data_IF_390767680686
#
_entry.id   IF_390767680686
#
_cell.length_a   1.000
_cell.length_b   1.000
_cell.length_c   1.000
_cell.angle_alpha   90.00
_cell.angle_beta   90.00
_cell.angle_gamma   90.00
#
_symmetry.space_group_name_H-M   'P 1'
#
loop_
_entity.id
_entity.type
_entity.pdbx_description
1 polymer ?
#
# COMPACT_ATOMS: atom_id res chain seq x y z
N UNK A 1 31.50 0.25 -9.58
CA UNK A 1 32.26 0.71 -8.12
C UNK A 1 31.20 2.29 -8.75
N UNK A 2 31.26 2.80 -7.44
CA UNK A 2 30.46 4.33 -6.84
C UNK A 2 31.64 4.90 -6.97
N UNK A 3 30.70 6.25 -7.77
CA UNK A 3 31.15 8.01 -7.56
C UNK A 3 31.57 8.53 -6.29
N UNK A 4 32.36 8.76 -5.60
CA UNK A 4 32.63 9.09 -4.11
C UNK A 4 32.26 10.79 -4.81
N UNK A 5 31.90 11.56 -4.08
CA UNK A 5 32.15 12.86 -3.67
C UNK A 5 33.64 13.43 -3.47
N UNK A 6 34.16 14.64 -4.12
CA UNK A 6 35.52 14.51 -3.79
C UNK A 6 35.66 14.74 -2.39
N UNK A 7 34.86 15.63 -1.52
CA UNK A 7 35.12 15.73 0.06
C UNK A 7 34.91 14.84 0.61
N UNK A 8 34.13 13.50 0.20
CA UNK A 8 34.12 12.23 1.25
C UNK A 8 35.17 11.56 0.71
N UNK A 9 35.79 11.12 -0.75
CA UNK A 9 36.78 10.75 -0.90
C UNK A 9 38.04 11.47 -0.32
N UNK A 10 38.19 12.60 0.08
CA UNK A 10 39.42 13.24 0.72
C UNK A 10 39.62 12.64 2.06
N UNK A 11 38.19 12.54 2.79
CA UNK A 11 38.04 12.38 3.99
C UNK A 11 38.88 10.95 4.80
N UNK A 12 38.03 10.11 3.61
CA UNK A 12 38.47 8.53 3.25
C UNK A 12 39.86 8.40 3.53
N UNK A 13 40.63 9.30 2.69
CA UNK A 13 42.15 8.95 2.59
C UNK A 13 42.66 8.92 4.13
N UNK A 14 41.99 10.52 4.43
CA UNK A 14 42.82 10.68 5.60
C UNK A 14 43.09 9.87 6.72
N UNK A 15 42.73 8.36 6.46
CA UNK A 15 42.71 7.25 7.77
C UNK A 15 41.66 7.38 9.00
N UNK A 16 41.34 8.55 9.15
CA UNK A 16 40.36 8.87 10.07
C UNK A 16 38.92 9.37 10.10
N UNK A 17 37.73 8.65 10.33
CA UNK A 17 35.92 8.77 9.39
C UNK A 17 35.62 9.24 10.03
N UNK A 18 34.81 10.24 10.10
CA UNK A 18 33.98 10.96 10.51
C UNK A 18 32.12 10.55 10.15
N UNK A 19 32.10 9.28 9.71
CA UNK A 19 31.15 8.94 9.41
C UNK A 19 29.87 8.41 10.04
N UNK A 20 28.66 8.70 9.31
CA UNK A 20 27.13 8.06 10.32
C UNK A 20 26.70 7.86 9.18
N UNK A 21 25.96 6.85 9.61
CA UNK A 21 24.84 5.96 8.82
C UNK A 21 23.08 6.69 9.14
N UNK A 22 22.98 7.29 8.01
CA UNK A 22 21.28 7.63 8.09
C UNK A 22 20.59 6.81 7.22
N UNK A 23 19.47 6.91 7.86
CA UNK A 23 18.38 6.05 7.01
C UNK A 23 17.35 7.25 6.71
N UNK A 24 16.54 7.01 5.70
CA UNK A 24 15.28 8.06 5.55
C UNK A 24 14.29 7.21 4.73
N UNK A 25 13.17 7.24 5.54
CA UNK A 25 11.69 6.42 5.30
C UNK A 25 10.92 7.10 4.90
N UNK A 26 10.36 7.14 3.15
CA UNK A 26 9.69 7.97 2.99
C UNK A 26 8.58 7.07 2.71
N UNK A 27 7.13 7.92 3.68
CA UNK A 27 5.67 7.09 3.67
C UNK A 27 4.88 7.15 2.19
N UNK A 28 3.95 6.58 1.61
CA UNK A 28 3.09 6.61 0.55
C UNK A 28 2.03 7.71 0.17
N UNK A 29 2.28 8.33 1.83
CA UNK A 29 1.71 9.53 2.13
C UNK A 29 2.45 10.90 2.22
N UNK A 30 3.50 11.26 1.78
CA UNK A 30 4.58 11.99 1.55
C UNK A 30 5.30 11.98 3.27
N UNK A 31 4.74 11.45 4.53
CA UNK A 31 5.62 11.55 5.35
C UNK A 31 7.03 11.03 5.23
N UNK A 32 7.83 11.67 5.70
CA UNK A 32 9.60 11.45 5.82
C UNK A 32 10.03 11.41 7.41
N UNK A 33 10.46 10.65 7.42
CA UNK A 33 11.37 10.12 8.73
C UNK A 33 12.86 9.96 8.80
N UNK A 34 13.49 10.65 9.48
CA UNK A 34 15.11 10.49 9.22
C UNK A 34 15.70 9.87 10.41
N UNK A 35 16.35 8.71 10.25
CA UNK A 35 17.18 8.53 11.61
C UNK A 35 18.43 8.08 11.53
N UNK A 36 19.59 8.31 12.17
CA UNK A 36 20.59 8.76 12.42
C UNK A 36 21.80 7.37 13.18
N UNK A 37 22.50 7.05 13.20
CA UNK A 37 23.26 6.00 13.93
C UNK A 37 24.57 6.80 14.69
N UNK A 38 24.27 8.02 14.53
CA UNK A 38 25.31 9.08 15.40
C UNK A 38 24.44 9.30 16.34
N UNK A 39 24.88 9.81 18.05
CA UNK A 39 24.34 10.54 19.07
C UNK A 39 23.85 11.54 18.73
N UNK A 40 23.81 12.79 17.81
CA UNK A 40 23.34 13.98 17.78
C UNK A 40 22.99 14.05 16.19
N UNK A 41 21.68 14.79 15.96
CA UNK A 41 20.96 15.19 15.30
C UNK A 41 21.70 15.95 13.69
N UNK A 42 21.27 14.53 12.54
CA UNK A 42 22.29 15.66 11.24
C UNK A 42 21.18 15.90 10.53
N UNK A 43 21.65 17.01 10.04
CA UNK A 43 20.99 17.60 8.46
C UNK A 43 21.67 17.12 7.39
N UNK A 44 21.07 16.24 6.46
CA UNK A 44 21.55 15.57 5.40
C UNK A 44 20.64 15.70 4.42
N UNK A 45 21.14 15.98 3.25
CA UNK A 45 20.36 15.95 2.04
C UNK A 45 18.91 16.40 1.74
N UNK A 46 18.77 17.70 2.82
CA UNK A 46 17.37 18.45 3.19
C UNK A 46 16.14 17.68 4.00
N UNK A 47 16.76 16.64 4.40
CA UNK A 47 15.89 16.13 5.91
C UNK A 47 16.83 16.06 7.32
N UNK A 48 16.32 16.05 8.37
CA UNK A 48 16.55 16.13 9.66
C UNK A 48 16.63 14.64 9.94
N UNK A 49 17.68 13.90 10.22
CA UNK A 49 18.22 12.79 11.00
C UNK A 49 18.28 12.67 12.19
N UNK A 50 17.51 12.18 12.82
CA UNK A 50 17.19 12.20 14.45
C UNK A 50 18.07 11.18 14.91
N UNK A 51 18.46 11.39 15.51
CA UNK A 51 20.09 10.93 16.78
C UNK A 51 18.56 9.96 17.98
N UNK A 52 18.13 8.81 17.50
CA UNK A 52 17.07 7.93 18.12
C UNK A 52 17.99 6.56 17.95
N UNK A 53 17.92 6.35 19.52
CA UNK A 53 18.70 5.13 19.99
C UNK A 53 17.82 3.90 19.39
N UNK A 54 18.40 2.78 18.75
CA UNK A 54 17.55 1.90 17.87
C UNK A 54 18.17 1.56 16.75
N UNK A 55 18.47 2.29 15.73
CA UNK A 55 19.14 1.70 14.84
C UNK A 55 20.12 1.14 14.74
N UNK A 56 20.26 -0.02 14.34
CA UNK A 56 21.33 -0.79 14.02
C UNK A 56 21.35 -1.74 13.08
N UNK A 57 22.20 -1.22 11.57
CA UNK A 57 22.09 -2.03 10.87
C UNK A 57 22.75 -3.53 10.82
N UNK A 58 22.37 -4.39 10.58
CA UNK A 58 22.94 -6.18 10.50
C UNK A 58 23.35 -5.79 9.12
N UNK A 59 24.83 -6.98 9.13
CA UNK A 59 25.45 -7.08 8.11
C UNK A 59 24.68 -7.37 7.48
N UNK A 60 25.20 -6.92 5.80
CA UNK A 60 24.89 -7.22 4.50
C UNK A 60 25.37 -7.95 3.45
N UNK A 61 25.66 -9.28 2.86
CA UNK A 61 26.35 -9.81 1.40
C UNK A 61 25.88 -8.93 0.32
N UNK A 62 26.65 -8.24 -0.57
CA UNK A 62 26.33 -7.70 -1.68
C UNK A 62 26.24 -8.90 -2.74
N UNK A 63 25.26 -9.64 -3.12
CA UNK A 63 25.47 -10.63 -4.80
C UNK A 63 25.12 -9.91 -5.79
N UNK A 64 25.93 -9.69 -6.84
CA UNK A 64 25.94 -9.86 -8.37
C UNK A 64 24.69 -10.59 -8.60
N UNK A 65 23.99 -10.28 -10.08
CA UNK A 65 22.97 -11.36 -10.52
C UNK A 65 21.31 -10.42 -10.53
N UNK A 66 20.69 -11.14 -11.15
CA UNK A 66 19.25 -11.34 -11.00
C UNK A 66 19.09 -12.71 -10.47
N UNK A 67 19.97 -13.45 -9.93
CA UNK A 67 19.27 -14.59 -8.77
C UNK A 67 18.09 -13.71 -7.65
N UNK A 68 17.26 -14.44 -6.70
CA UNK A 68 17.42 -13.59 -5.56
C UNK A 68 18.32 -14.15 -5.11
N UNK A 69 19.10 -13.34 -5.09
CA UNK A 69 20.48 -12.39 -4.06
C UNK A 69 19.20 -11.56 -3.26
N UNK A 70 18.81 -12.45 -2.96
CA UNK A 70 18.12 -11.82 -1.51
C UNK A 70 19.45 -10.74 -0.40
N UNK A 71 19.22 -9.57 -0.94
CA UNK A 71 19.68 -8.75 0.10
C UNK A 71 18.34 -8.08 1.13
N UNK A 72 18.50 -9.47 1.70
CA UNK A 72 17.17 -9.39 3.59
C UNK A 72 18.30 -8.28 4.57
N UNK A 73 17.82 -7.19 4.07
CA UNK A 73 18.38 -6.01 5.13
C UNK A 73 17.08 -6.44 5.62
N UNK A 74 17.58 -7.13 6.79
CA UNK A 74 16.93 -6.79 8.90
C UNK A 74 17.19 -5.40 9.34
N UNK A 75 16.76 -4.51 8.78
CA UNK A 75 16.85 -3.49 10.00
C UNK A 75 15.74 -3.24 10.82
N UNK A 76 16.50 -3.76 12.16
CA UNK A 76 15.39 -3.34 13.31
C UNK A 76 15.59 -2.00 13.34
N UNK A 77 14.42 -1.81 12.77
CA UNK A 77 13.62 0.01 13.03
C UNK A 77 13.40 -0.30 14.47
N UNK A 78 14.03 0.03 15.17
CA UNK A 78 13.54 0.09 17.13
C UNK A 78 13.69 1.86 16.83
N UNK A 79 12.60 2.57 16.93
CA UNK A 79 12.65 3.85 16.90
C UNK A 79 11.11 4.53 17.38
N UNK A 80 11.62 5.22 18.45
CA UNK A 80 10.38 6.31 19.04
C UNK A 80 9.42 7.02 17.87
N UNK A 81 10.60 7.26 16.48
CA UNK A 81 9.85 7.80 15.82
C UNK A 81 8.66 7.56 15.26
N UNK A 82 8.78 5.96 15.27
CA UNK A 82 8.00 5.25 14.38
C UNK A 82 6.73 4.80 15.01
N UNK A 83 5.90 5.54 14.90
CA UNK A 83 4.48 5.28 15.87
C UNK A 83 3.65 3.90 15.63
N UNK A 84 3.48 3.19 16.66
CA UNK A 84 3.35 1.96 16.34
C UNK A 84 1.63 1.30 15.94
N UNK A 85 0.70 2.55 16.39
CA UNK A 85 -0.38 2.68 15.38
C UNK A 85 -0.37 2.40 13.92
N UNK A 86 0.53 3.51 13.46
CA UNK A 86 0.81 3.53 12.24
C UNK A 86 1.29 2.50 11.83
N UNK A 87 1.85 1.64 12.43
CA UNK A 87 2.82 0.17 11.64
C UNK A 87 1.24 -0.73 11.45
N UNK A 88 0.77 -0.60 12.40
CA UNK A 88 -0.54 -0.92 12.42
C UNK A 88 -1.15 -1.15 11.07
N UNK A 89 -1.82 0.42 11.08
CA UNK A 89 -2.19 0.94 9.86
C UNK A 89 -2.02 0.81 8.75
N UNK A 90 -0.69 -0.11 8.64
CA UNK A 90 0.14 -0.03 7.00
C UNK A 90 0.18 1.15 6.43
N UNK A 91 0.70 2.04 6.98
CA UNK A 91 1.35 3.39 6.70
C UNK A 91 2.43 3.65 6.18
N UNK A 92 3.35 2.39 6.15
CA UNK A 92 4.63 2.09 6.35
C UNK A 92 4.67 0.98 5.12
N UNK A 93 3.83 0.49 4.43
CA UNK A 93 3.75 -0.70 3.55
C UNK A 93 3.98 0.01 2.08
N UNK A 94 4.87 -0.28 2.14
CA UNK A 94 5.53 -0.21 0.48
C UNK A 94 6.68 1.07 0.87
N UNK A 95 6.76 1.41 2.12
CA UNK A 95 7.41 2.73 2.26
C UNK A 95 8.64 3.00 1.49
N UNK A 96 9.31 4.25 1.17
CA UNK A 96 10.68 3.74 0.27
C UNK A 96 11.74 3.98 1.15
N UNK A 97 12.80 3.38 1.28
CA UNK A 97 14.19 3.65 2.24
C UNK A 97 15.44 4.01 1.89
N UNK A 98 15.84 5.18 1.96
CA UNK A 98 17.45 5.33 1.66
C UNK A 98 17.95 5.46 2.69
N UNK A 99 19.44 4.26 2.83
CA UNK A 99 20.19 5.00 3.36
C UNK A 99 21.82 4.95 2.89
N UNK A 100 22.18 6.38 3.36
CA UNK A 100 23.35 7.44 3.37
C UNK A 100 24.11 7.13 4.09
N UNK A 101 25.39 7.49 3.82
CA UNK A 101 26.50 7.52 4.57
C UNK A 101 26.93 8.74 4.39
N UNK A 102 27.01 9.71 5.45
CA UNK A 102 27.26 11.12 6.19
C UNK A 102 28.68 11.48 6.51
N UNK A 103 29.16 12.44 6.33
CA UNK A 103 30.25 13.19 7.11
C UNK A 103 29.61 13.78 8.40
N UNK A 104 29.20 13.09 9.28
CA UNK A 104 29.00 13.73 10.66
C UNK A 104 29.33 15.43 11.04
N UNK A 105 30.75 15.66 10.35
CA UNK A 105 31.63 17.10 10.63
C UNK A 105 31.17 17.88 9.61
N UNK A 106 31.10 17.61 8.51
CA UNK A 106 30.45 17.77 7.30
C UNK A 106 29.27 17.25 6.68
N UNK A 107 27.97 17.89 7.08
CA UNK A 107 27.10 16.63 6.62
C UNK A 107 26.69 16.61 4.99
N UNK A 108 27.17 18.03 4.38
CA UNK A 108 27.03 18.17 2.68
C UNK A 108 27.96 17.37 2.40
N UNK A 109 28.41 16.38 2.66
CA UNK A 109 29.58 15.56 2.38
C UNK A 109 29.02 13.92 2.79
N UNK A 110 27.58 13.49 2.16
CA UNK A 110 27.47 12.54 2.06
C UNK A 110 26.99 11.82 0.62
N UNK A 111 26.98 10.21 0.77
CA UNK A 111 26.65 9.44 -0.57
C UNK A 111 25.72 8.56 -0.34
N UNK A 112 24.13 8.16 -1.09
CA UNK A 112 23.62 7.28 -1.00
C UNK A 112 24.19 5.79 -1.19
N UNK A 113 24.17 5.30 -0.30
CA UNK A 113 24.29 3.71 -0.51
C UNK A 113 23.46 2.96 -0.66
N UNK A 114 22.35 2.72 -0.81
CA UNK A 114 20.96 2.16 -1.18
C UNK A 114 19.48 2.46 -1.22
N UNK A 115 18.92 2.00 -2.18
CA UNK A 115 17.67 2.20 -2.02
C UNK A 115 16.69 1.59 -2.38
N UNK A 116 15.40 1.22 -1.01
CA UNK A 116 14.65 -0.27 -1.33
C UNK A 116 13.29 0.17 -1.15
N UNK A 117 12.45 -0.67 -0.62
CA UNK A 117 11.27 -0.62 0.00
C UNK A 117 10.85 -1.29 1.34
N UNK A 118 10.45 -0.96 2.34
CA UNK A 118 9.43 -1.79 3.49
C UNK A 118 8.58 -3.05 3.37
N UNK A 119 9.39 -4.02 3.42
CA UNK A 119 8.39 -5.37 2.58
C UNK A 119 8.15 -5.97 4.62
N UNK A 120 8.06 -7.15 4.73
CA UNK A 120 7.19 -7.99 5.66
C UNK A 120 8.15 -7.44 7.12
N UNK A 121 7.15 -6.38 7.89
CA UNK A 121 7.23 -6.17 9.48
C UNK A 121 6.77 -7.31 10.32
N UNK A 122 8.24 -7.41 11.03
CA UNK A 122 7.55 -8.33 12.37
C UNK A 122 7.79 -7.39 13.54
N UNK A 123 7.42 -7.89 14.10
CA UNK A 123 7.50 -7.13 15.99
C UNK A 123 7.51 -8.44 17.13
N UNK A 124 8.60 -8.21 17.64
CA UNK A 124 9.18 -8.69 18.62
C UNK A 124 9.33 -8.05 19.87
N UNK A 125 9.13 -8.00 21.09
CA UNK A 125 9.32 -7.44 22.85
C UNK A 125 9.72 -5.93 22.48
N UNK A 126 8.33 -5.05 21.87
CA UNK A 126 8.65 -3.73 21.50
C UNK A 126 9.38 -3.24 20.38
N UNK A 127 10.17 -4.03 19.72
CA UNK A 127 10.80 -3.44 18.82
C UNK A 127 10.10 -4.23 17.63
N UNK A 128 10.03 -3.39 16.22
CA UNK A 128 10.25 -3.82 15.12
C UNK A 128 11.24 -4.15 14.30
N UNK A 129 10.97 -5.19 13.35
CA UNK A 129 12.09 -5.77 12.32
C UNK A 129 11.18 -5.52 11.08
N UNK A 130 11.54 -4.53 10.08
CA UNK A 130 11.46 -4.51 8.54
C UNK A 130 12.54 -4.86 7.74
N UNK A 131 11.62 -5.80 6.78
CA UNK A 131 12.86 -6.36 5.77
C UNK A 131 12.60 -5.30 4.56
N UNK A 132 13.90 -4.66 4.33
CA UNK A 132 14.31 -3.70 2.95
C UNK A 132 14.21 -4.83 1.99
N UNK A 133 13.46 -4.58 0.82
CA UNK A 133 13.07 -5.48 -0.07
C UNK A 133 14.23 -4.29 -1.64
N UNK A 134 15.44 -4.75 -2.08
CA UNK A 134 15.52 -4.28 -2.86
C UNK A 134 15.24 -3.84 -4.26
N UNK A 135 15.56 -3.08 -4.84
CA UNK A 135 14.65 -2.38 -5.88
C UNK A 135 14.03 -3.63 -7.08
N UNK A 136 15.55 -4.63 -7.32
CA UNK A 136 15.34 -6.00 -8.48
C UNK A 136 13.87 -6.92 -7.54
N UNK A 137 13.78 -6.76 -6.27
CA UNK A 137 11.80 -7.10 -6.02
C UNK A 137 10.92 -7.36 -6.78
N UNK A 138 11.12 -5.98 -7.79
CA UNK A 138 10.03 -5.27 -8.00
C UNK A 138 9.42 -6.40 -10.00
N UNK A 139 10.97 -6.54 -10.06
CA UNK A 139 10.75 -7.34 -11.12
C UNK A 139 10.89 -9.36 -11.13
N UNK A 140 10.65 -9.53 -9.80
CA UNK A 140 10.05 -11.06 -9.30
C UNK A 140 8.35 -10.73 -9.67
N UNK A 141 7.61 -10.12 -9.61
CA UNK A 141 6.29 -9.70 -9.66
C UNK A 141 5.67 -10.41 -10.81
N UNK A 142 4.79 -11.22 -10.58
CA UNK A 142 4.47 -12.25 -11.36
C UNK A 142 3.20 -11.02 -12.34
N UNK A 143 3.55 -10.43 -13.17
CA UNK A 143 3.05 -9.82 -14.36
C UNK A 143 2.53 -10.69 -16.05
N UNK A 144 1.19 -10.04 -15.73
CA UNK A 144 -0.03 -10.59 -16.76
C UNK A 144 -1.21 -10.53 -16.60
N UNK A 145 -1.77 -10.67 -17.28
CA UNK A 145 -3.67 -10.83 -17.04
C UNK A 145 -4.07 -12.60 -17.44
N UNK A 146 -4.51 -12.52 -16.43
CA UNK A 146 -5.54 -14.07 -16.47
C UNK A 146 -6.83 -14.10 -17.11
N UNK A 147 -6.95 -15.07 -18.17
CA UNK A 147 -7.84 -15.12 -19.14
C UNK A 147 -9.16 -15.69 -18.15
N UNK A 148 -10.07 -15.88 -17.89
CA UNK A 148 -11.14 -15.77 -17.09
C UNK A 148 -12.45 -14.89 -17.42
N UNK A 149 -13.50 -15.37 -17.00
CA UNK A 149 -14.72 -15.23 -17.33
C UNK A 149 -15.06 -13.44 -16.70
N UNK A 150 -14.49 -13.40 -15.80
CA UNK A 150 -14.68 -12.25 -14.89
C UNK A 150 -14.25 -10.86 -15.79
N UNK A 151 -14.62 -9.87 -15.45
CA UNK A 151 -13.49 -8.68 -15.39
C UNK A 151 -12.40 -8.71 -14.83
N UNK A 152 -10.85 -8.17 -15.54
CA UNK A 152 -9.99 -8.49 -14.48
C UNK A 152 -9.68 -6.31 -14.14
N UNK A 153 -10.83 -5.56 -14.53
CA UNK A 153 -10.12 -4.43 -14.24
C UNK A 153 -11.42 -3.74 -13.58
N UNK A 154 -10.37 -2.65 -12.65
CA UNK A 154 -11.15 -2.28 -11.23
C UNK A 154 -11.93 -0.63 -11.79
N UNK A 155 -13.19 -1.11 -11.20
CA UNK A 155 -14.69 -0.46 -11.59
C UNK A 155 -14.00 1.36 -11.45
N UNK A 156 -14.20 1.91 -12.66
CA UNK A 156 -13.14 3.45 -12.67
C UNK A 156 -12.05 3.28 -13.06
N UNK A 157 -11.24 2.48 -13.42
CA UNK A 157 -9.89 2.23 -13.80
C UNK A 157 -9.75 3.42 -14.77
N UNK A 158 -8.37 3.21 -15.39
CA UNK A 158 -8.12 3.62 -17.13
C UNK A 158 -8.85 2.03 -17.61
N UNK A 159 -8.79 1.42 -17.84
CA UNK A 159 -9.27 0.22 -18.63
C UNK A 159 -10.84 -0.15 -18.62
N UNK A 160 -11.42 0.29 -17.57
CA UNK A 160 -12.98 0.40 -17.48
C UNK A 160 -13.34 1.56 -17.43
N UNK A 161 -12.85 3.25 -17.29
CA UNK A 161 -13.86 3.92 -18.07
C UNK A 161 -14.89 4.40 -17.34
N UNK A 162 -15.52 3.56 -16.54
CA UNK A 162 -16.93 4.21 -16.31
C UNK A 162 -16.50 5.67 -15.14
N UNK A 163 -17.59 6.40 -15.50
CA UNK A 163 -17.65 7.70 -14.22
C UNK A 163 -18.18 7.09 -13.06
N UNK A 164 -17.29 7.37 -12.15
CA UNK A 164 -17.81 7.23 -10.54
C UNK A 164 -18.30 8.27 -9.94
N UNK A 165 -19.42 8.89 -11.04
CA UNK A 165 -20.45 10.22 -10.27
C UNK A 165 -21.79 9.81 -10.22
N UNK A 166 -22.46 10.68 -9.67
CA UNK A 166 -24.11 10.72 -9.72
C UNK A 166 -24.22 9.36 -8.87
N UNK A 167 -25.01 8.71 -9.59
CA UNK A 167 -26.05 7.62 -9.06
C UNK A 167 -24.77 6.24 -8.82
N UNK A 168 -23.47 6.54 -9.45
CA UNK A 168 -22.50 5.40 -8.75
C UNK A 168 -21.61 5.72 -7.80
N UNK A 169 -22.04 6.97 -7.21
CA UNK A 169 -21.15 7.41 -6.29
C UNK A 169 -22.29 8.11 -5.22
N UNK A 170 -21.87 7.64 -3.27
CA UNK A 170 -22.67 8.01 -2.37
C UNK A 170 -21.70 8.69 -1.55
N UNK A 171 -22.34 9.78 -0.70
CA UNK A 171 -21.63 10.16 0.61
C UNK A 171 -22.48 10.00 1.58
N UNK A 172 -22.10 10.08 2.79
CA UNK A 172 -22.66 9.60 3.63
C UNK A 172 -21.97 9.86 5.06
N UNK A 173 -22.70 9.28 6.64
CA UNK A 173 -22.01 9.60 7.98
C UNK A 173 -21.93 8.23 8.67
N UNK A 174 -21.00 7.87 9.50
CA UNK A 174 -21.34 6.80 10.38
C UNK A 174 -22.35 7.27 11.22
N UNK A 175 -23.27 6.81 11.55
CA UNK A 175 -24.70 6.97 12.59
C UNK A 175 -25.32 6.11 13.65
N UNK A 176 -24.23 5.01 13.22
CA UNK A 176 -23.81 3.96 14.93
C UNK A 176 -23.08 2.95 14.22
N UNK A 177 -21.98 2.41 14.98
CA UNK A 177 -21.22 1.44 15.07
C UNK A 177 -21.77 -0.12 15.78
N UNK A 178 -22.06 -0.81 14.97
CA UNK A 178 -22.76 -2.34 15.16
C UNK A 178 -21.63 -3.34 15.89
N UNK A 179 -20.01 -3.50 14.70
CA UNK A 179 -18.94 -4.21 15.23
C UNK A 179 -17.61 -3.31 14.77
N UNK A 180 -16.86 -3.94 14.64
CA UNK A 180 -15.24 -3.30 14.00
C UNK A 180 -15.37 -3.14 12.87
N UNK A 181 -16.18 -3.44 11.68
CA UNK A 181 -16.31 -3.29 10.52
C UNK A 181 -17.76 -3.04 10.13
N UNK A 182 -18.45 -2.61 11.07
CA UNK A 182 -20.30 -3.35 10.71
C UNK A 182 -20.75 -1.63 10.84
N UNK A 183 -21.02 -1.15 10.08
CA UNK A 183 -21.65 0.44 10.63
C UNK A 183 -22.61 0.75 9.98
N UNK A 184 -23.37 1.40 11.04
CA UNK A 184 -25.13 1.65 10.30
C UNK A 184 -24.86 3.65 9.85
N UNK A 185 -24.98 3.70 8.09
CA UNK A 185 -25.06 4.89 7.62
C UNK A 185 -26.17 5.45 7.29
N UNK A 186 -26.18 6.98 7.54
CA UNK A 186 -26.72 7.79 6.98
C UNK A 186 -26.25 8.72 5.72
N UNK A 187 -27.46 8.91 4.61
CA UNK A 187 -26.69 9.77 3.95
C UNK A 187 -27.51 8.65 2.34
N UNK A 188 -27.32 7.68 2.80
CA UNK A 188 -27.68 6.63 1.74
C UNK A 188 -28.86 6.04 0.97
N UNK A 189 -29.66 6.64 1.84
CA UNK A 189 -31.34 6.32 1.68
C UNK A 189 -31.87 6.54 0.05
N UNK A 190 -31.38 7.14 -0.60
CA UNK A 190 -31.79 6.94 -2.04
C UNK A 190 -31.17 5.87 -2.99
N UNK A 191 -30.28 4.94 -2.30
CA UNK A 191 -29.53 3.92 -2.57
C UNK A 191 -30.40 2.76 -2.67
N UNK A 192 -30.18 1.74 -3.61
CA UNK A 192 -31.33 -0.02 -2.94
C UNK A 192 -30.37 -0.62 -2.21
N UNK A 193 -30.82 -1.70 -1.49
CA UNK A 193 -30.10 -2.88 -1.10
C UNK A 193 -29.14 -3.06 -2.07
N UNK A 194 -27.52 -3.89 -1.81
CA UNK A 194 -26.85 -3.90 -2.90
C UNK A 194 -26.09 -3.27 -3.40
N UNK A 195 -26.68 -1.94 -3.76
CA UNK A 195 -26.18 -1.35 -4.94
C UNK A 195 -24.59 -0.61 -4.69
N UNK A 196 -24.31 -0.83 -3.26
CA UNK A 196 -22.63 -0.58 -2.59
C UNK A 196 -21.87 -2.46 -2.76
N UNK A 197 -22.71 -2.93 -2.72
CA UNK A 197 -22.14 -4.29 -2.18
C UNK A 197 -20.52 -4.84 -3.41
N UNK A 198 -19.37 -5.32 -2.64
CA UNK A 198 -18.31 -5.27 -3.99
C UNK A 198 -17.83 -3.18 -4.09
N UNK A 199 -18.49 -2.37 -3.62
CA UNK A 199 -18.26 -1.16 -3.81
C UNK A 199 -16.61 -0.78 -3.40
N UNK A 200 -15.89 0.28 -3.39
CA UNK A 200 -15.46 0.91 -2.68
C UNK A 200 -15.55 2.13 -1.71
N UNK A 201 -15.44 1.96 -0.72
CA UNK A 201 -15.98 2.89 0.44
C UNK A 201 -13.95 3.66 0.70
N UNK A 202 -14.33 4.70 0.80
CA UNK A 202 -13.10 6.05 1.62
C UNK A 202 -13.84 6.83 2.62
N UNK A 203 -13.12 6.56 3.78
CA UNK A 203 -13.35 7.58 4.87
C UNK A 203 -12.45 9.27 4.38
N UNK A 204 -13.50 10.22 4.51
CA UNK A 204 -12.78 11.30 4.26
C UNK A 204 -12.93 12.49 5.46
N UNK A 205 -12.84 11.85 6.98
CA UNK A 205 -12.50 12.37 8.10
C UNK A 205 -12.59 11.46 9.25
N UNK A 206 -12.39 11.60 9.89
CA UNK A 206 -12.28 11.05 11.73
C UNK A 206 -10.67 10.56 11.64
N UNK A 207 -10.55 9.58 12.67
CA UNK A 207 -9.47 8.64 13.01
C UNK A 207 -8.61 7.75 11.69
N UNK A 208 -9.79 7.83 10.77
CA UNK A 208 -9.97 6.33 9.50
C UNK A 208 -9.59 7.60 8.64
N UNK A 209 -9.42 8.39 8.07
CA UNK A 209 -9.34 9.33 7.38
C UNK A 209 -8.28 8.85 6.12
N UNK A 210 -8.94 8.75 4.80
CA UNK A 210 -8.03 8.34 3.70
C UNK A 210 -7.95 6.76 3.93
N UNK A 211 -8.54 5.91 4.90
CA UNK A 211 -8.88 4.47 4.73
C UNK A 211 -9.56 4.18 3.76
N UNK A 212 -9.53 3.04 3.06
CA UNK A 212 -10.11 2.82 1.88
C UNK A 212 -10.53 1.01 1.99
N UNK A 213 -11.46 0.63 1.87
CA UNK A 213 -11.82 -1.09 1.91
C UNK A 213 -13.22 -1.46 0.64
N UNK A 214 -13.30 -2.44 0.56
CA UNK A 214 -14.38 -2.66 -0.06
C UNK A 214 -15.50 -2.94 0.58
N UNK A 215 -15.92 -2.71 0.29
CA UNK A 215 -17.95 -2.98 1.29
C UNK A 215 -18.53 -4.72 0.90
N UNK A 216 -18.25 -5.17 1.73
CA UNK A 216 -18.63 -6.58 1.63
C UNK A 216 -20.34 -6.73 1.67
N UNK A 217 -20.93 -6.09 2.56
CA UNK A 217 -22.49 -6.37 2.44
C UNK A 217 -23.00 -4.52 2.48
N UNK A 218 -23.99 -4.15 1.36
CA UNK A 218 -25.28 -3.19 1.44
C UNK A 218 -26.44 -3.46 1.76
N UNK A 219 -26.69 -3.57 2.83
CA UNK A 219 -28.31 -3.49 3.39
C UNK A 219 -29.25 -2.58 3.76
N UNK A 220 -30.21 -2.54 3.24
CA UNK A 220 -31.61 -1.36 3.77
C UNK A 220 -32.52 -1.90 3.65
N UNK A 221 -32.83 -1.78 5.01
CA UNK A 221 -34.30 -2.33 6.05
C UNK A 221 -34.63 -1.56 7.02
N UNK A 222 -34.59 -0.31 6.78
CA UNK A 222 -35.19 0.86 7.06
C UNK A 222 -33.62 2.03 7.15
N UNK A 223 -33.04 1.49 7.69
CA UNK A 223 -31.77 2.27 7.75
C UNK A 223 -30.66 1.39 7.00
N UNK A 224 -29.65 1.83 6.77
CA UNK A 224 -28.51 1.53 5.55
C UNK A 224 -27.04 0.66 6.32
N UNK A 225 -27.22 -0.03 6.29
CA UNK A 225 -26.12 -0.78 7.27
C UNK A 225 -25.03 -1.57 5.75
N UNK A 226 -23.48 -0.55 6.61
CA UNK A 226 -22.20 -1.33 5.36
C UNK A 226 -21.26 -2.43 6.62
N UNK A 227 -21.36 -3.74 5.77
CA UNK A 227 -20.13 -4.46 6.45
C UNK A 227 -18.85 -4.25 5.56
N UNK A 228 -17.63 -4.04 6.34
CA UNK A 228 -16.68 -3.92 5.43
C UNK A 228 -15.68 -5.13 5.34
N UNK A 229 -15.18 -5.21 4.20
CA UNK A 229 -14.38 -6.76 4.02
C UNK A 229 -12.94 -6.86 4.92
N UNK A 230 -12.50 -5.28 5.62
CA UNK A 230 -10.85 -5.45 6.14
C UNK A 230 -11.46 -4.63 7.75
N UNK A 231 -11.54 -4.93 8.84
CA UNK A 231 -11.15 -3.66 9.96
C UNK A 231 -10.71 -2.42 9.65
N UNK A 232 -11.24 -1.48 9.95
CA UNK A 232 -9.95 -0.47 9.47
C UNK A 232 -9.30 0.05 11.31
N UNK A 233 -8.19 0.73 10.74
CA UNK A 233 -6.89 0.40 11.90
C UNK A 233 -7.59 0.82 13.23
N UNK A 234 -8.20 2.45 12.97
CA UNK A 234 -8.94 2.89 14.06
C UNK A 234 -10.31 2.28 14.36
N UNK A 235 -10.74 2.26 15.34
CA UNK A 235 -12.02 2.29 16.20
C UNK A 235 -13.03 3.06 14.94
N UNK A 236 -14.38 3.02 14.42
CA UNK A 236 -15.15 3.40 13.34
C UNK A 236 -15.49 4.84 15.19
N UNK A 237 -16.04 6.05 14.46
CA UNK A 237 -16.33 6.73 15.52
C UNK A 237 -17.98 7.56 14.52
N UNK A 238 -18.70 7.51 15.62
CA UNK A 238 -20.05 7.90 15.04
C UNK A 238 -19.91 9.59 14.63
N UNK A 239 -20.26 10.10 13.30
CA UNK A 239 -19.89 11.34 12.75
C UNK A 239 -18.59 11.42 11.75
N UNK A 240 -18.12 9.90 11.66
CA UNK A 240 -16.87 9.91 10.48
C UNK A 240 -17.92 10.04 9.08
N UNK A 241 -17.49 10.85 8.03
CA UNK A 241 -17.73 10.79 7.06
C UNK A 241 -17.21 10.10 5.86
N UNK A 242 -17.78 9.75 4.74
CA UNK A 242 -16.82 8.74 3.69
C UNK A 242 -17.93 8.94 2.87
N UNK A 243 -16.88 8.25 1.56
CA UNK A 243 -17.49 8.35 0.30
C UNK A 243 -17.51 6.78 0.02
N UNK A 244 -18.62 6.46 -0.90
CA UNK A 244 -18.86 4.85 -1.33
C UNK A 244 -19.12 4.80 -2.92
N UNK A 245 -18.41 3.94 -3.73
CA UNK A 245 -19.07 3.59 -5.18
C UNK A 245 -19.52 2.74 -5.46
N UNK A 246 -20.35 2.69 -6.61
CA UNK A 246 -20.92 1.49 -6.78
C UNK A 246 -20.34 0.42 -6.95
N UNK A 247 -20.93 -1.65 -6.66
CA UNK A 247 -20.65 -2.33 -6.90
C UNK A 247 -19.93 -2.76 -7.92
N UNK A 248 -18.85 -3.88 -8.34
CA UNK A 248 -19.02 -4.24 -9.30
C UNK A 248 -18.37 -6.16 -8.80
N UNK A 249 -19.73 -6.68 -9.58
CA UNK A 249 -19.30 -8.27 -9.60
C UNK A 249 -18.30 -8.52 -10.46
N UNK A 250 -17.93 -7.84 -11.53
CA UNK A 250 -16.84 -8.62 -12.32
C UNK A 250 -17.46 -9.24 -13.60
N UNK A 251 -18.79 -9.42 -13.69
CA UNK A 251 -19.84 -10.12 -14.55
C UNK A 251 -20.33 -9.14 -15.37
N UNK A 252 -20.39 -9.59 -16.86
CA UNK A 252 -20.51 -9.05 -18.02
C UNK A 252 -21.65 -8.34 -18.02
N UNK A 253 -22.86 -9.54 -17.41
CA UNK A 253 -24.49 -8.59 -17.48
C UNK A 253 -24.25 -7.42 -16.61
N UNK A 254 -23.55 -7.50 -15.52
CA UNK A 254 -23.67 -6.09 -14.70
C UNK A 254 -23.00 -5.24 -15.37
N UNK A 255 -21.95 -5.29 -16.05
CA UNK A 255 -21.48 -4.10 -16.52
C UNK A 255 -22.30 -3.84 -17.90
N UNK A 256 -22.94 -4.13 -18.61
CA UNK A 256 -23.84 -4.22 -19.57
C UNK A 256 -24.85 -3.51 -19.23
N UNK A 257 -25.66 -4.31 -17.76
CA UNK A 257 -26.81 -3.54 -17.90
C UNK A 257 -26.93 -2.52 -16.95
N UNK A 258 -25.88 -2.41 -16.04
CA UNK A 258 -25.94 -1.54 -15.15
C UNK A 258 -24.95 -0.35 -15.02
N UNK A 259 -23.74 -0.72 -16.01
CA UNK A 259 -22.67 0.58 -16.04
C UNK A 259 -22.90 0.87 -17.62
N UNK A 260 -23.78 0.18 -18.69
CA UNK A 260 -23.90 -0.13 -20.12
C UNK A 260 -22.26 0.19 -20.88
N UNK A 261 -21.37 -0.87 -20.45
CA UNK A 261 -19.97 -0.73 -20.80
C UNK A 261 -19.37 -1.72 -21.05
N UNK A 262 -19.86 -2.77 -21.83
CA UNK A 262 -19.95 -3.67 -22.43
C UNK A 262 -18.70 -3.64 -23.36
N UNK A 263 -18.43 -2.67 -24.16
CA UNK A 263 -16.65 -2.34 -24.63
C UNK A 263 -15.34 -2.08 -23.83
N UNK A 264 -15.99 -1.97 -22.92
CA UNK A 264 -14.54 -1.74 -22.02
C UNK A 264 -14.75 -2.96 -20.99
N UNK A 265 -15.32 -4.07 -21.31
CA UNK A 265 -15.07 -4.89 -20.48
C UNK A 265 -13.81 -5.55 -20.59
N UNK A 266 -13.19 -6.34 -19.75
CA UNK A 266 -11.75 -6.65 -19.66
C UNK A 266 -11.79 -8.26 -19.42
N UNK A 267 -12.77 -9.24 -19.08
CA UNK A 267 -13.04 -10.40 -18.94
C UNK A 267 -13.59 -11.49 -20.28
N UNK A 268 -13.72 -12.37 -20.24
CA UNK A 268 -13.70 -13.13 -21.63
C UNK A 268 -14.85 -14.07 -21.38
N UNK A 269 -16.34 -13.47 -21.62
CA UNK A 269 -17.21 -13.83 -20.86
C UNK A 269 -17.86 -14.89 -21.62
N UNK A 270 -17.21 -15.37 -22.87
CA UNK A 270 -17.32 -16.32 -23.92
C UNK A 270 -16.24 -18.05 -23.67
N UNK A 271 -15.61 -17.26 -22.71
CA UNK A 271 -14.22 -18.48 -22.64
C UNK A 271 -14.90 -19.70 -23.02
N UNK A 272 -14.69 -20.64 -23.51
CA UNK A 272 -14.47 -22.14 -23.11
C UNK A 272 -14.20 -22.77 -22.22
N UNK A 273 -15.06 -23.59 -20.96
CA UNK A 273 -14.33 -24.21 -20.35
C UNK A 273 -13.33 -25.61 -20.52
N UNK A 274 -12.90 -26.28 -19.67
CA UNK A 274 -11.92 -27.58 -20.37
C UNK A 274 -12.72 -28.57 -20.40
N UNK A 275 -14.34 -28.74 -20.21
CA UNK A 275 -15.36 -29.62 -20.45
C UNK A 275 -15.28 -29.74 -22.29
N UNK A 276 -15.40 -28.55 -22.94
CA UNK A 276 -15.37 -28.08 -24.05
C UNK A 276 -14.30 -28.32 -24.87
N UNK A 277 -12.81 -28.59 -24.31
CA UNK A 277 -11.59 -29.08 -24.91
C UNK A 277 -11.61 -30.19 -25.04
N UNK A 278 -12.17 -31.21 -24.05
CA UNK A 278 -12.18 -32.52 -24.01
C UNK A 278 -13.35 -33.27 -24.49
N UNK A 279 -14.35 -32.85 -25.04
CA UNK A 279 -15.22 -32.69 -25.90
C UNK A 279 -15.55 -33.49 -27.52
N UNK A 280 -15.56 -34.52 -27.56
CA UNK A 280 -16.11 -35.01 -28.84
C UNK A 280 -16.86 -34.97 -29.25
N UNK A 281 -16.99 -34.58 -31.05
CA UNK A 281 -18.27 -34.35 -31.22
C UNK A 281 -19.25 -35.65 -31.68
N UNK A 282 -20.14 -35.76 -31.12
CA UNK A 282 -21.16 -37.10 -31.18
C UNK A 282 -22.13 -36.42 -32.55
N UNK A 283 -22.18 -36.90 -33.62
CA UNK A 283 -23.56 -36.63 -34.35
C UNK A 283 -24.63 -37.54 -33.70
N UNK A 284 -25.83 -36.42 -34.16
CA UNK A 284 -27.35 -36.50 -33.89
C UNK A 284 -27.67 -36.06 -32.47
N UNK A 285 -26.98 -34.77 -32.33
CA UNK A 285 -27.90 -33.89 -30.64
C UNK A 285 -28.56 -32.80 -31.91
#
# INVERSE_FOLDING_TARGET
MRDLPAGLAAALATGATTLARCWRITRPDGGVIGITEHDEDLFVAGTIFRAAGGVTGSEEAAALGFSVGGGEMSAALSSDLIDEGDLVAGRYDGAEVELMLADWSAPSNFLRLRRGTIGEVRREGGAFTAELRALSSRLNIVRGRLFTGGCDADLGDARCKVALEGAYRGSGTVSAVEAASLLVAAGLDGFAGGWFTQGRLIFTSGANQGFACEVKTHATAGVARLELWQRPPEPLGVGDAFTVTAGCDKRFETCRDRFANALNFRGFPHMPGNDAVLRVAVPGG
#
